data_IF_997633594435
#
_entry.id   IF_997633594435
#
_cell.length_a   1.000
_cell.length_b   1.000
_cell.length_c   1.000
_cell.angle_alpha   90.00
_cell.angle_beta   90.00
_cell.angle_gamma   90.00
#
_symmetry.space_group_name_H-M   'P 1'
#
loop_
_entity.id
_entity.type
_entity.pdbx_description
1 polymer ?
#
# COMPACT_ATOMS: atom_id res chain seq x y z
N UNK A 1 47.76 -25.52 -7.60
CA UNK A 1 46.22 -24.95 -6.74
C UNK A 1 46.09 -23.86 -6.79
N UNK A 2 45.18 -23.61 -7.32
CA UNK A 2 44.68 -22.04 -8.31
C UNK A 2 43.23 -21.95 -7.08
N UNK A 3 43.53 -21.13 -6.28
CA UNK A 3 41.76 -20.90 -5.33
C UNK A 3 41.27 -19.67 -6.04
N UNK A 4 40.33 -20.22 -6.38
CA UNK A 4 39.23 -19.55 -6.96
C UNK A 4 38.32 -18.44 -6.18
N UNK A 5 38.33 -17.01 -6.81
CA UNK A 5 37.32 -16.34 -5.63
C UNK A 5 35.97 -16.39 -5.79
N UNK A 6 35.49 -16.63 -4.45
CA UNK A 6 34.13 -16.31 -4.35
C UNK A 6 33.12 -15.65 -5.24
N UNK A 7 32.34 -15.88 -5.87
CA UNK A 7 31.33 -14.81 -6.77
C UNK A 7 30.64 -14.17 -5.05
N UNK A 8 31.01 -13.02 -4.71
CA UNK A 8 29.91 -11.85 -4.06
C UNK A 8 28.57 -12.34 -5.56
N UNK A 9 27.69 -12.67 -4.83
CA UNK A 9 25.94 -12.75 -5.76
C UNK A 9 25.92 -10.88 -5.17
N UNK A 10 26.52 -10.14 -5.60
CA UNK A 10 25.62 -8.99 -5.59
C UNK A 10 24.09 -8.87 -5.54
N UNK A 11 23.19 -9.42 -4.82
CA UNK A 11 21.82 -9.69 -4.47
C UNK A 11 21.64 -7.68 -4.76
N UNK A 12 20.41 -7.97 -6.18
CA UNK A 12 19.99 -6.57 -6.92
C UNK A 12 18.68 -5.95 -5.70
N UNK A 13 19.26 -4.76 -5.93
CA UNK A 13 18.30 -4.29 -5.06
C UNK A 13 16.76 -4.59 -5.41
N UNK A 14 16.09 -4.87 -6.24
CA UNK A 14 14.92 -5.92 -6.72
C UNK A 14 14.77 -7.05 -6.08
N UNK A 15 15.77 -7.33 -5.37
CA UNK A 15 15.01 -8.29 -4.46
C UNK A 15 14.68 -7.88 -3.14
N UNK A 16 15.39 -6.94 -3.01
CA UNK A 16 14.62 -6.66 -0.95
C UNK A 16 13.50 -6.17 -1.02
N UNK A 17 12.55 -6.22 -1.66
CA UNK A 17 11.18 -5.50 -2.02
C UNK A 17 10.70 -6.48 -2.74
N UNK A 18 9.60 -6.81 -2.01
CA UNK A 18 8.25 -7.57 -3.13
C UNK A 18 7.01 -7.47 -3.13
N UNK A 19 6.26 -7.14 -3.44
CA UNK A 19 4.88 -7.12 -3.53
C UNK A 19 4.32 -8.29 -3.77
N UNK A 20 3.57 -9.43 -3.21
CA UNK A 20 3.03 -10.81 -3.61
C UNK A 20 1.61 -11.24 -3.14
N UNK A 21 0.88 -11.63 -3.60
CA UNK A 21 -0.27 -11.65 -3.85
C UNK A 21 -0.79 -12.18 -1.86
N UNK A 22 -1.57 -11.38 -1.09
CA UNK A 22 -1.82 -11.93 0.20
C UNK A 22 -2.58 -13.36 0.09
N UNK A 23 -2.06 -14.29 1.07
CA UNK A 23 -2.59 -15.46 1.51
C UNK A 23 -3.31 -15.94 2.55
N UNK A 24 -4.04 -16.48 2.94
CA UNK A 24 -4.75 -17.00 4.51
C UNK A 24 -3.38 -16.72 5.58
N UNK A 25 -2.78 -17.14 5.43
CA UNK A 25 -1.41 -16.59 6.73
C UNK A 25 -1.66 -15.30 6.49
N UNK A 26 -1.41 -14.61 5.34
CA UNK A 26 -1.24 -13.19 6.13
C UNK A 26 -2.31 -12.13 7.10
N UNK A 27 -3.46 -13.25 6.83
CA UNK A 27 -4.63 -12.41 7.41
C UNK A 27 -4.58 -11.99 8.64
N UNK A 28 -4.15 -12.94 9.82
CA UNK A 28 -3.61 -12.28 11.31
C UNK A 28 -2.79 -11.17 11.36
N UNK A 29 -1.82 -11.50 10.07
CA UNK A 29 -0.54 -9.82 10.21
C UNK A 29 -1.14 -8.79 9.86
N UNK A 30 -1.87 -8.76 9.21
CA UNK A 30 -2.67 -7.86 8.19
C UNK A 30 -3.70 -6.98 9.37
N UNK A 31 -4.54 -7.93 10.17
CA UNK A 31 -5.69 -7.52 10.99
C UNK A 31 -4.71 -6.62 12.10
N UNK A 32 -3.36 -7.55 12.76
CA UNK A 32 -2.46 -6.72 13.73
C UNK A 32 -2.48 -5.43 13.10
N UNK A 33 -1.63 -5.37 12.49
CA UNK A 33 -0.50 -3.52 11.64
C UNK A 33 -1.80 -2.76 11.38
N UNK A 34 -3.46 -3.64 10.79
CA UNK A 34 -4.35 -2.26 10.47
C UNK A 34 -4.74 -1.70 11.94
N UNK A 35 -5.34 -2.37 12.83
CA UNK A 35 -5.51 -2.19 14.31
C UNK A 35 -3.92 -1.15 15.12
N UNK A 36 -2.86 -1.25 14.50
CA UNK A 36 -1.66 -0.50 15.46
C UNK A 36 -2.22 0.92 15.04
N UNK A 37 -2.31 1.62 16.22
CA UNK A 37 -2.63 3.35 16.71
C UNK A 37 -2.82 3.99 15.60
N UNK A 38 -1.00 3.87 14.97
CA UNK A 38 -0.92 5.18 14.05
C UNK A 38 -1.45 4.83 12.73
N UNK A 39 -2.17 3.66 12.21
CA UNK A 39 -2.48 3.10 10.94
C UNK A 39 -4.36 3.66 11.05
N UNK A 40 -4.66 3.63 12.64
CA UNK A 40 -6.32 3.69 12.86
C UNK A 40 -6.27 5.25 12.67
N UNK A 41 -5.46 6.07 13.21
CA UNK A 41 -5.79 7.64 13.01
C UNK A 41 -5.41 7.95 11.91
N UNK A 42 -4.83 7.71 10.68
CA UNK A 42 -4.67 8.25 9.34
C UNK A 42 -5.92 7.52 8.36
N UNK A 43 -6.99 6.42 8.90
CA UNK A 43 -7.76 5.62 8.22
C UNK A 43 -8.80 6.15 8.23
N UNK A 44 -10.01 6.55 7.68
CA UNK A 44 -11.17 6.55 7.69
C UNK A 44 -12.15 5.74 8.52
N UNK A 45 -11.64 4.08 8.53
CA UNK A 45 -12.14 3.41 9.88
C UNK A 45 -11.47 3.25 11.13
N UNK A 46 -11.48 4.22 12.68
CA UNK A 46 -11.19 4.39 13.04
C UNK A 46 -10.90 3.72 14.43
N UNK A 47 -12.04 2.74 14.60
CA UNK A 47 -12.04 1.70 15.31
C UNK A 47 -10.92 0.88 15.70
N UNK A 48 -11.21 -0.59 16.44
CA UNK A 48 -10.57 -1.55 16.15
C UNK A 48 -11.25 -2.53 15.61
N UNK A 49 -10.69 -3.19 14.41
CA UNK A 49 -11.20 -3.70 13.25
C UNK A 49 -11.36 -5.43 14.49
N UNK A 50 -12.34 -5.95 14.66
CA UNK A 50 -12.77 -7.27 15.45
C UNK A 50 -11.93 -7.98 14.42
N UNK A 51 -11.36 -9.68 14.80
CA UNK A 51 -11.40 -10.38 13.88
C UNK A 51 -12.39 -11.39 13.12
N UNK A 52 -13.54 -11.22 13.66
CA UNK A 52 -14.70 -11.58 12.72
C UNK A 52 -14.78 -10.29 11.57
N UNK A 53 -14.91 -9.20 11.45
CA UNK A 53 -14.74 -8.33 10.51
C UNK A 53 -14.15 -8.46 9.43
N UNK A 54 -12.70 -9.02 10.52
CA UNK A 54 -11.17 -9.12 9.54
C UNK A 54 -11.52 -10.48 8.45
N UNK A 55 -12.39 -11.04 8.84
CA UNK A 55 -12.76 -12.79 8.29
C UNK A 55 -13.58 -12.43 7.35
N UNK A 56 -14.57 -11.64 7.74
CA UNK A 56 -16.00 -10.87 6.58
C UNK A 56 -15.08 -10.28 5.15
N UNK A 57 -14.61 -9.21 5.51
CA UNK A 57 -13.82 -8.62 4.72
C UNK A 57 -12.64 -9.04 3.42
N UNK A 58 -12.09 -9.90 4.49
CA UNK A 58 -11.34 -11.19 3.84
C UNK A 58 -11.79 -12.43 2.75
N UNK A 59 -12.96 -12.62 3.57
CA UNK A 59 -13.50 -13.29 2.61
C UNK A 59 -14.52 -12.97 1.11
N UNK A 60 -14.68 -11.82 1.41
CA UNK A 60 -15.77 -11.10 0.13
C UNK A 60 -14.17 -10.02 -0.68
N UNK A 61 -13.09 -9.64 -0.27
CA UNK A 61 -12.11 -9.22 -1.42
C UNK A 61 -11.67 -10.51 -2.24
N UNK A 62 -11.35 -11.69 -1.63
CA UNK A 62 -10.94 -12.90 -2.32
C UNK A 62 -11.92 -13.70 -3.47
N UNK A 63 -13.06 -12.86 -3.38
CA UNK A 63 -14.40 -13.24 -4.45
C UNK A 63 -14.19 -12.31 -5.23
N UNK A 64 -14.24 -10.98 -5.23
CA UNK A 64 -13.87 -9.46 -5.67
C UNK A 64 -13.09 -9.11 -6.83
N UNK A 65 -13.26 -9.88 -8.45
CA UNK A 65 -12.22 -9.63 -9.39
C UNK A 65 -11.89 -8.08 -9.21
N UNK A 66 -12.52 -7.02 -9.01
CA UNK A 66 -11.91 -5.69 -8.80
C UNK A 66 -11.29 -5.58 -7.71
N UNK A 67 -10.86 -6.20 -6.96
CA UNK A 67 -9.93 -6.22 -5.58
C UNK A 67 -9.03 -6.85 -5.68
N UNK A 68 -7.80 -6.60 -5.23
CA UNK A 68 -6.47 -6.79 -5.18
C UNK A 68 -5.65 -6.84 -3.40
N UNK A 69 -5.15 -7.39 -3.36
CA UNK A 69 -4.45 -7.30 -1.61
C UNK A 69 -3.11 -8.19 -1.75
N UNK A 70 -2.12 -7.43 -1.56
CA UNK A 70 -0.72 -7.44 -1.57
C UNK A 70 -0.13 -7.28 -0.28
N UNK A 71 0.37 -8.42 -0.23
CA UNK A 71 1.43 -8.51 1.14
C UNK A 71 3.11 -7.71 0.54
N UNK A 72 3.69 -6.79 1.33
CA UNK A 72 4.86 -5.85 1.29
C UNK A 72 5.42 -6.36 2.50
N UNK A 73 6.94 -7.07 1.16
CA UNK A 73 7.90 -7.94 2.05
C UNK A 73 9.19 -6.88 2.25
N UNK A 74 9.61 -6.69 3.11
CA UNK A 74 11.28 -5.82 3.27
C UNK A 74 12.29 -7.30 4.01
N UNK A 75 13.15 -7.67 3.11
CA UNK A 75 13.98 -8.41 3.21
C UNK A 75 13.67 -9.93 3.52
N UNK A 76 12.46 -10.37 2.76
CA UNK A 76 11.59 -11.63 3.04
C UNK A 76 10.73 -11.45 4.29
N UNK A 77 10.57 -9.99 4.66
CA UNK A 77 9.89 -10.30 6.14
C UNK A 77 8.52 -9.55 5.33
N UNK A 78 7.26 -9.92 5.72
CA UNK A 78 6.25 -8.93 5.98
C UNK A 78 6.07 -8.05 6.53
N UNK A 79 5.64 -7.13 6.28
CA UNK A 79 6.15 -5.09 6.25
C UNK A 79 4.72 -4.81 6.40
N UNK A 80 3.69 -5.09 5.79
CA UNK A 80 2.62 -3.72 4.98
C UNK A 80 2.18 -4.97 4.45
N UNK A 81 0.63 -3.90 3.94
CA UNK A 81 -0.32 -4.75 3.35
C UNK A 81 -0.57 -3.36 1.76
N UNK A 82 -0.66 -3.79 0.58
CA UNK A 82 -1.31 -2.69 -0.18
C UNK A 82 -2.48 -3.45 -0.53
N UNK A 83 -3.31 -2.55 -1.36
CA UNK A 83 -4.82 -3.29 -1.15
C UNK A 83 -4.97 -2.11 -2.68
N UNK A 84 -5.71 -2.47 -3.82
CA UNK A 84 -6.16 -1.82 -5.22
C UNK A 84 -7.44 -2.57 -4.92
N UNK A 85 -8.64 -1.53 -5.58
CA UNK A 85 -10.01 -1.50 -5.74
C UNK A 85 -10.90 -1.02 -6.74
N UNK A 86 -11.61 -1.24 -6.71
CA UNK A 86 -12.60 -0.81 -8.05
C UNK A 86 -12.03 -0.99 -9.38
N UNK A 87 -10.94 -1.60 -9.37
CA UNK A 87 -10.50 -1.74 -10.64
C UNK A 87 -11.28 -2.54 -12.12
N UNK A 88 -10.73 -1.90 -12.79
CA UNK A 88 -11.57 -1.67 -14.62
C UNK A 88 -10.47 -1.73 -14.88
N UNK A 89 -10.35 -2.98 -15.46
CA UNK A 89 -9.69 -3.99 -16.87
C UNK A 89 -9.89 -3.74 -17.79
N UNK A 90 -11.04 -3.19 -18.07
CA UNK A 90 -11.75 -2.88 -19.41
C UNK A 90 -11.55 -1.52 -19.85
N UNK A 91 -11.74 -1.42 -21.21
CA UNK A 91 -11.78 0.19 -22.00
C UNK A 91 -10.55 1.28 -20.70
N UNK A 92 -10.84 2.39 -20.07
CA UNK A 92 -9.96 3.14 -19.66
C UNK A 92 -9.97 2.00 -18.57
N UNK A 93 -8.34 1.41 -18.05
CA UNK A 93 -8.27 1.24 -16.94
C UNK A 93 -7.52 2.01 -15.95
N UNK A 94 -8.66 1.33 -14.61
CA UNK A 94 -8.18 2.61 -13.61
C UNK A 94 -8.21 1.56 -12.16
N UNK A 95 -7.64 1.93 -10.95
CA UNK A 95 -8.38 1.55 -9.85
C UNK A 95 -7.68 2.21 -8.66
N UNK A 96 -8.50 2.13 -7.65
CA UNK A 96 -8.01 2.83 -6.37
C UNK A 96 -6.80 2.13 -5.19
N UNK A 97 -6.49 2.22 -4.62
CA UNK A 97 -5.46 2.48 -3.97
C UNK A 97 -4.88 2.69 -2.51
N UNK A 98 -4.55 2.08 -1.21
CA UNK A 98 -4.83 1.93 -0.08
C UNK A 98 -3.39 1.41 0.45
N UNK A 99 -2.63 2.19 1.32
CA UNK A 99 -1.94 0.70 2.28
C UNK A 99 -1.68 1.01 3.53
N UNK A 100 -1.44 0.34 4.37
CA UNK A 100 -0.48 0.04 5.70
C UNK A 100 0.70 -0.38 5.97
N UNK A 101 1.12 -0.14 6.76
CA UNK A 101 2.95 -1.10 7.26
C UNK A 101 2.54 -1.46 8.27
N UNK A 102 3.02 -2.50 8.97
CA UNK A 102 3.79 -2.93 10.80
C UNK A 102 4.80 -1.45 10.61
N UNK A 103 3.77 -0.69 11.43
CA UNK A 103 4.44 0.77 11.82
C UNK A 103 5.28 0.01 13.02
N UNK A 104 5.13 -0.60 14.46
CA UNK A 104 5.90 -1.31 15.38
C UNK A 104 6.89 -2.04 14.85
N UNK A 105 6.90 -3.45 14.30
CA UNK A 105 7.88 -3.63 13.80
C UNK A 105 9.02 -3.02 12.99
N UNK A 106 8.54 -1.94 11.88
CA UNK A 106 9.73 -1.54 10.73
C UNK A 106 10.08 -0.46 12.00
N UNK A 107 9.37 0.16 13.13
CA UNK A 107 10.22 1.17 13.90
C UNK A 107 11.48 0.43 14.77
N UNK A 108 11.15 -0.54 15.06
CA UNK A 108 12.17 -1.95 16.34
C UNK A 108 13.02 -1.62 15.47
N UNK A 109 13.12 -2.15 13.93
CA UNK A 109 14.08 -2.19 13.48
C UNK A 109 15.04 -0.71 12.41
N UNK A 110 14.10 0.10 12.97
CA UNK A 110 14.86 1.59 12.20
C UNK A 110 14.16 1.60 11.05
N UNK A 111 13.27 0.88 10.43
CA UNK A 111 12.96 0.69 8.73
C UNK A 111 12.11 1.48 8.42
N UNK A 112 10.97 2.37 9.02
CA UNK A 112 10.20 2.84 8.88
C UNK A 112 10.37 3.90 7.83
N UNK A 113 11.29 4.74 7.54
CA UNK A 113 11.03 5.97 6.68
C UNK A 113 11.68 5.20 5.55
N UNK A 114 12.53 4.58 4.87
CA UNK A 114 13.02 3.77 3.56
C UNK A 114 11.47 2.98 3.79
N UNK A 115 11.36 1.79 4.31
CA UNK A 115 9.90 0.87 4.38
C UNK A 115 8.46 1.74 3.35
N UNK A 116 8.40 3.23 3.96
CA UNK A 116 7.50 4.26 3.35
C UNK A 116 7.49 4.35 2.00
N UNK A 117 9.14 4.71 1.89
CA UNK A 117 9.44 5.62 0.34
C UNK A 117 9.26 4.16 -0.57
N UNK A 118 9.21 3.06 -0.25
CA UNK A 118 9.54 1.86 -0.71
C UNK A 118 8.34 1.56 -1.68
N UNK A 119 7.65 0.91 -0.45
CA UNK A 119 6.03 0.38 -0.67
C UNK A 119 5.33 1.32 -1.41
N UNK A 120 5.29 2.94 -1.55
CA UNK A 120 4.28 4.01 -1.80
C UNK A 120 5.02 3.59 -3.67
N UNK A 121 6.13 3.16 -3.81
CA UNK A 121 7.12 3.32 -4.97
C UNK A 121 6.67 1.62 -6.08
N UNK A 122 6.64 0.80 -4.91
CA UNK A 122 6.05 -0.48 -5.70
C UNK A 122 4.99 -0.76 -5.77
N UNK A 123 4.39 -0.31 -5.33
CA UNK A 123 2.71 -0.37 -5.23
C UNK A 123 2.46 0.80 -6.53
N UNK A 124 3.32 2.16 -6.87
CA UNK A 124 2.78 3.12 -8.21
C UNK A 124 3.23 1.71 -9.45
N UNK A 125 4.58 1.53 -9.16
CA UNK A 125 4.97 0.25 -10.29
C UNK A 125 4.29 -0.77 -10.15
N UNK A 126 3.74 -1.55 -9.35
CA UNK A 126 3.11 -2.53 -9.76
C UNK A 126 1.49 -1.90 -10.40
N UNK A 127 0.80 -1.01 -10.01
CA UNK A 127 0.05 -0.51 -10.97
C UNK A 127 -0.24 -0.43 -12.26
N UNK A 128 1.07 0.12 -12.65
CA UNK A 128 1.01 0.59 -14.12
C UNK A 128 1.55 -0.09 -15.08
N UNK A 129 2.97 -1.35 -14.00
CA UNK A 129 3.30 -1.99 -15.28
C UNK A 129 2.77 -3.81 -14.97
N UNK A 130 2.02 -4.26 -13.90
CA UNK A 130 1.42 -5.72 -13.76
C UNK A 130 0.07 -5.57 -14.05
N UNK A 131 -0.72 -4.57 -13.23
CA UNK A 131 -2.29 -4.35 -13.37
C UNK A 131 -2.54 -3.42 -14.88
N UNK A 132 -1.11 -2.90 -15.30
CA UNK A 132 -1.66 -2.46 -16.65
C UNK A 132 -2.49 -0.55 -16.56
N UNK A 133 -2.55 -0.02 -15.20
CA UNK A 133 -3.38 1.24 -15.46
C UNK A 133 -3.31 2.40 -16.07
N UNK A 134 -4.28 2.78 -16.34
CA UNK A 134 -3.90 3.85 -17.34
C UNK A 134 -4.14 5.17 -16.10
N UNK A 135 -4.60 5.15 -15.18
CA UNK A 135 -4.64 5.96 -14.14
C UNK A 135 -4.92 5.48 -12.72
N UNK A 136 -4.53 5.56 -11.70
CA UNK A 136 -4.58 5.38 -10.20
C UNK A 136 -4.94 6.22 -9.01
N UNK A 137 -6.01 6.15 -8.47
CA UNK A 137 -6.88 7.23 -7.67
C UNK A 137 -6.25 6.63 -6.01
N UNK A 138 -6.46 7.15 -5.45
CA UNK A 138 -6.42 7.20 -4.27
C UNK A 138 -7.18 8.44 -3.02
N UNK A 139 -7.36 8.21 -1.90
CA UNK A 139 -7.55 9.22 -0.78
C UNK A 139 -6.81 8.95 0.02
N UNK A 140 -6.69 10.35 0.55
CA UNK A 140 -5.53 10.59 1.98
C UNK A 140 -6.76 11.61 2.85
N UNK A 141 -6.87 11.59 4.43
CA UNK A 141 -6.93 11.99 5.02
C UNK A 141 -6.20 13.45 5.23
N UNK A 142 -6.95 14.78 5.51
CA UNK A 142 -6.19 16.06 5.30
C UNK A 142 -5.58 16.47 6.18
N UNK A 143 -5.38 15.58 7.12
CA UNK A 143 -4.18 15.90 8.37
C UNK A 143 -3.01 14.49 8.59
N UNK A 144 -2.79 13.98 7.20
CA UNK A 144 -1.70 13.01 6.95
C UNK A 144 -0.73 13.58 6.23
N UNK A 145 -0.52 14.80 6.17
CA UNK A 145 0.67 15.75 6.13
C UNK A 145 1.72 15.22 5.19
N UNK A 146 2.28 13.72 6.38
CA UNK A 146 3.36 13.53 5.17
C UNK A 146 3.15 12.74 4.12
N UNK A 147 1.93 11.97 4.35
CA UNK A 147 1.60 11.23 3.15
C UNK A 147 1.21 12.07 1.84
N UNK A 148 0.43 12.97 1.92
CA UNK A 148 0.23 14.02 1.25
C UNK A 148 1.58 14.65 0.70
N UNK A 149 2.56 14.42 1.25
CA UNK A 149 3.83 14.81 0.88
C UNK A 149 4.62 14.26 -0.39
N UNK A 150 4.40 12.72 0.31
CA UNK A 150 4.78 11.60 -0.26
C UNK A 150 4.16 11.71 -1.42
N UNK A 151 3.00 11.77 -1.92
CA UNK A 151 1.77 11.11 -3.38
C UNK A 151 2.41 12.70 -4.09
N UNK A 152 2.52 13.82 -3.69
CA UNK A 152 3.27 15.01 -4.44
C UNK A 152 4.55 14.52 -5.22
N UNK A 153 5.40 13.34 -4.16
CA UNK A 153 6.79 13.55 -4.78
C UNK A 153 6.80 12.49 -5.84
N UNK A 154 5.73 11.61 -5.70
CA UNK A 154 5.55 10.54 -6.48
C UNK A 154 4.48 11.34 -7.82
N UNK A 155 4.22 12.94 -8.32
CA UNK A 155 3.42 13.10 -8.85
C UNK A 155 2.10 12.79 -8.61
N UNK A 156 1.77 12.48 -7.85
CA UNK A 156 0.03 12.37 -7.38
C UNK A 156 -0.49 14.25 -7.48
N UNK A 157 -1.79 13.61 -8.07
CA UNK A 157 -2.54 15.45 -7.84
C UNK A 157 -3.77 15.38 -7.16
N UNK A 158 -3.61 16.68 -6.04
CA UNK A 158 -4.79 16.35 -5.47
C UNK A 158 -5.81 17.49 -6.00
N UNK A 159 -7.08 16.28 -5.68
CA UNK A 159 -8.55 17.50 -6.12
C UNK A 159 -8.94 17.92 -4.75
N UNK A 160 -9.95 18.61 -4.92
CA UNK A 160 -10.38 19.52 -3.98
C UNK A 160 -11.40 18.70 -2.63
N UNK A 161 -10.82 18.95 -1.27
CA UNK A 161 -11.25 18.24 -0.19
C UNK A 161 -12.48 17.98 0.02
N UNK A 162 -13.07 17.08 0.44
CA UNK A 162 -14.88 16.76 1.36
C UNK A 162 -14.86 16.11 2.33
N UNK A 163 -15.43 16.32 2.93
CA UNK A 163 -16.26 16.41 4.29
C UNK A 163 -17.10 15.12 4.21
N UNK A 164 -16.67 13.90 4.93
CA UNK A 164 -17.25 12.33 5.22
C UNK A 164 -17.55 12.63 6.73
N UNK A 165 -18.43 11.68 7.06
CA UNK A 165 -18.75 11.23 8.20
C UNK A 165 -18.27 9.88 8.73
N UNK A 166 -17.45 9.31 9.50
CA UNK A 166 -16.69 8.02 10.00
C UNK A 166 -16.60 7.40 11.25
N UNK A 167 -17.14 6.39 11.47
CA UNK A 167 -17.36 6.00 12.67
C UNK A 167 -18.00 7.40 13.83
N UNK A 168 -19.06 8.13 13.37
CA UNK A 168 -19.24 9.47 13.81
C UNK A 168 -18.19 10.71 13.81
N UNK A 169 -17.68 10.51 13.41
CA UNK A 169 -16.40 12.00 13.09
C UNK A 169 -16.49 12.70 11.75
N UNK A 170 -16.10 13.78 12.05
CA UNK A 170 -16.08 14.45 10.74
C UNK A 170 -14.76 14.48 10.58
N UNK A 171 -14.21 13.71 9.22
CA UNK A 171 -13.13 13.77 8.77
C UNK A 171 -13.23 14.12 7.11
N UNK A 172 -12.06 15.19 7.14
CA UNK A 172 -11.97 15.83 5.53
C UNK A 172 -11.10 15.02 4.93
N UNK A 173 -11.31 14.34 3.47
CA UNK A 173 -10.78 13.41 2.75
C UNK A 173 -10.11 14.15 1.56
N UNK A 174 -8.81 13.92 0.97
CA UNK A 174 -8.45 14.27 -0.20
C UNK A 174 -8.23 13.61 -1.23
N UNK A 175 -8.83 14.02 -2.63
CA UNK A 175 -8.82 12.86 -3.42
C UNK A 175 -7.66 13.01 -4.43
N UNK A 176 -6.67 12.16 -4.51
CA UNK A 176 -5.53 11.84 -5.32
C UNK A 176 -5.62 11.23 -6.95
N UNK A 177 -4.91 11.73 -7.60
CA UNK A 177 -4.95 10.61 -8.97
C UNK A 177 -3.46 10.83 -9.49
N UNK A 178 -3.30 9.63 -10.31
CA UNK A 178 -1.96 9.52 -11.25
C UNK A 178 -2.14 9.23 -12.35
N UNK A 179 -1.57 9.97 -13.68
CA UNK A 179 -1.96 9.33 -15.01
C UNK A 179 -0.29 8.84 -15.18
N UNK A 180 -0.50 7.62 -15.80
CA UNK A 180 0.58 6.61 -15.99
C UNK A 180 1.55 7.77 -16.95
N UNK A 181 1.14 9.07 -18.24
CA UNK A 181 1.92 9.42 -18.46
C UNK A 181 2.51 10.93 -17.70
N UNK A 182 2.44 10.62 -16.54
CA UNK A 182 2.46 11.89 -15.44
C UNK A 182 3.92 10.73 -14.20
N UNK A 183 3.68 9.20 -14.40
CA UNK A 183 4.44 8.42 -13.83
C UNK A 183 6.27 9.21 -13.57
N UNK A 184 7.03 9.09 -12.68
CA UNK A 184 8.23 8.59 -12.74
C UNK A 184 8.68 7.48 -12.97
N UNK A 185 9.34 7.18 -14.40
CA UNK A 185 9.83 6.08 -14.73
C UNK A 185 11.34 6.13 -14.14
N UNK A 186 11.57 5.19 -13.16
CA UNK A 186 13.11 4.70 -13.02
C UNK A 186 14.09 4.87 -14.56
#
# INVERSE_FOLDING_TARGET
MIRVPGDQVNGTESERYVLRDATEDDVNLMLSWRNQEVNRQVSKTSHVITAEEHRRWWSAVRQDPSRRVLTYLRDGVPSGAVTYFDLRLSGPRTGGWGFYLDAEGLAERGETLPAWLEVMREAVDHAFDVLSLDRLDGEVLAHNTVVRQMNRRLRFVEGPGRQETHDGREITVIPISLERANRRVR
#
